data_IF_973492959875
#
_entry.id   IF_973492959875
#
_cell.length_a   1.000
_cell.length_b   1.000
_cell.length_c   1.000
_cell.angle_alpha   90.00
_cell.angle_beta   90.00
_cell.angle_gamma   90.00
#
_symmetry.space_group_name_H-M   'P 1'
#
loop_
_entity.id
_entity.type
_entity.pdbx_description
1 polymer ?
#
# COMPACT_ATOMS: atom_id res chain seq x y z
N UNK A 1 -12.71 9.86 18.98
CA UNK A 1 -13.29 10.74 17.73
C UNK A 1 -12.90 10.20 17.05
N UNK A 2 -13.30 9.37 15.95
CA UNK A 2 -12.74 9.13 14.09
C UNK A 2 -12.71 10.45 13.22
N UNK A 3 -11.49 10.27 12.96
CA UNK A 3 -11.07 11.60 12.04
C UNK A 3 -11.53 11.13 10.72
N UNK A 4 -12.58 12.26 10.39
CA UNK A 4 -13.45 12.08 9.17
C UNK A 4 -12.23 13.15 8.40
N UNK A 5 -11.76 12.92 6.66
CA UNK A 5 -10.40 14.00 5.95
C UNK A 5 -10.78 13.39 5.11
N UNK A 6 -11.63 14.68 4.45
CA UNK A 6 -11.12 14.47 2.63
C UNK A 6 -10.25 15.36 2.51
N UNK A 7 -8.81 14.45 1.76
CA UNK A 7 -7.76 15.40 1.20
C UNK A 7 -8.25 15.36 -0.38
N UNK A 8 -8.66 16.82 -0.83
CA UNK A 8 -9.11 17.09 -2.21
C UNK A 8 -7.44 18.49 -2.59
N UNK A 9 -6.65 17.39 -2.53
CA UNK A 9 -5.71 18.98 -3.02
C UNK A 9 -4.40 18.84 -4.03
N UNK A 10 -4.37 19.26 -4.49
CA UNK A 10 -3.41 18.96 -5.83
C UNK A 10 -2.28 19.55 -4.98
N UNK A 11 -1.33 18.34 -4.39
CA UNK A 11 0.16 19.04 -4.21
C UNK A 11 0.76 19.28 -5.37
N UNK A 12 1.20 20.40 -5.75
CA UNK A 12 2.41 20.38 -6.83
C UNK A 12 3.39 20.99 -5.40
N UNK A 13 4.70 19.89 -5.40
CA UNK A 13 5.95 20.28 -4.14
C UNK A 13 6.34 18.74 -4.20
N UNK A 14 7.48 19.19 -4.29
CA UNK A 14 8.51 18.36 -3.93
C UNK A 14 8.43 17.92 -2.42
N UNK A 15 8.44 16.81 -1.81
CA UNK A 15 8.56 16.98 -0.03
C UNK A 15 10.15 16.78 -0.35
N UNK A 16 10.70 17.94 0.07
CA UNK A 16 12.36 18.29 -0.11
C UNK A 16 13.09 17.74 1.28
N UNK A 17 12.35 16.54 2.52
CA UNK A 17 12.51 16.10 3.51
C UNK A 17 12.25 14.62 3.30
N UNK A 18 11.79 13.89 2.20
CA UNK A 18 11.66 12.60 1.77
C UNK A 18 10.79 12.10 2.78
N UNK A 19 9.59 12.12 2.75
CA UNK A 19 8.55 11.47 3.52
C UNK A 19 7.48 11.18 2.34
N UNK A 20 6.49 10.83 3.08
CA UNK A 20 4.87 10.39 2.39
C UNK A 20 4.54 11.51 1.75
N UNK A 21 3.71 11.77 0.22
CA UNK A 21 2.86 12.42 0.02
C UNK A 21 1.66 12.70 0.60
N UNK A 22 0.98 11.47 0.95
CA UNK A 22 -0.41 11.30 1.42
C UNK A 22 0.09 10.32 2.42
N UNK A 23 -0.27 10.74 4.09
CA UNK A 23 -0.02 9.83 4.96
C UNK A 23 -1.19 9.79 5.62
N UNK A 24 -1.98 8.26 5.64
CA UNK A 24 -3.23 7.99 6.47
C UNK A 24 -2.77 6.99 7.54
N UNK A 25 -2.65 8.15 8.64
CA UNK A 25 -2.79 7.31 9.97
C UNK A 25 -3.47 6.38 10.39
N UNK A 26 -3.19 5.35 11.30
CA UNK A 26 -3.84 4.45 11.97
C UNK A 26 -5.47 5.19 12.77
N UNK A 27 -6.49 4.37 13.13
CA UNK A 27 -7.68 5.99 14.09
C UNK A 27 -8.16 6.24 12.83
N UNK A 28 -7.92 6.28 11.57
CA UNK A 28 -8.91 7.13 10.58
C UNK A 28 -9.92 6.06 9.82
N UNK A 29 -10.99 6.45 9.56
CA UNK A 29 -12.34 5.85 8.67
C UNK A 29 -12.45 6.89 7.88
N UNK A 30 -13.36 6.85 6.40
CA UNK A 30 -13.77 7.43 6.01
C UNK A 30 -13.12 8.83 5.03
N UNK A 31 -12.14 7.84 4.12
CA UNK A 31 -11.22 9.20 3.54
C UNK A 31 -11.52 8.98 2.10
N UNK A 32 -10.73 10.10 1.68
CA UNK A 32 -10.65 10.01 0.19
C UNK A 32 -9.88 11.13 -0.42
N UNK A 33 -8.63 10.76 -1.35
CA UNK A 33 -8.11 11.41 -1.67
C UNK A 33 -8.13 11.30 -3.29
N UNK A 34 -8.57 12.10 -3.91
CA UNK A 34 -8.27 12.76 -4.82
C UNK A 34 -7.50 13.85 -6.04
N UNK A 35 -7.18 13.67 -6.99
CA UNK A 35 -6.36 14.77 -8.15
C UNK A 35 -5.33 15.33 -7.53
N UNK A 36 -4.66 13.71 -6.76
CA UNK A 36 -3.14 14.52 -6.04
C UNK A 36 -2.18 14.53 -7.67
N UNK A 37 -1.44 15.27 -7.27
CA UNK A 37 0.08 14.85 -8.06
C UNK A 37 0.88 14.48 -7.14
N UNK A 38 1.73 13.79 -7.40
CA UNK A 38 2.67 13.22 -6.29
C UNK A 38 4.18 13.22 -7.04
N UNK A 39 5.31 13.89 -6.21
CA UNK A 39 6.60 13.80 -6.46
C UNK A 39 7.30 14.58 -6.69
N UNK A 40 8.87 14.09 -6.04
CA UNK A 40 9.19 12.95 -5.76
C UNK A 40 8.82 13.25 -4.03
N UNK A 41 8.97 11.85 -3.79
CA UNK A 41 8.51 11.64 -2.12
C UNK A 41 8.46 10.19 -1.91
N UNK A 42 8.00 9.88 -0.36
CA UNK A 42 7.40 8.49 -0.66
C UNK A 42 6.37 7.83 -0.74
N UNK A 43 5.80 8.51 -2.01
CA UNK A 43 3.94 7.94 -2.66
C UNK A 43 2.91 8.40 -1.33
N UNK A 44 1.86 7.49 -1.97
CA UNK A 44 0.88 7.37 -0.87
C UNK A 44 0.85 6.48 0.02
N UNK A 45 1.18 6.40 1.26
CA UNK A 45 0.92 5.51 2.41
C UNK A 45 -0.32 5.53 3.39
N UNK A 46 -0.63 4.27 3.58
CA UNK A 46 -1.56 4.03 4.54
C UNK A 46 -0.88 3.15 5.55
N UNK A 47 -0.94 4.00 7.07
CA UNK A 47 -0.03 3.59 8.07
C UNK A 47 1.11 4.42 8.66
N UNK A 48 1.90 3.94 9.21
CA UNK A 48 1.86 3.00 9.76
C UNK A 48 0.36 2.59 10.54
N UNK A 49 -0.04 0.76 10.90
CA UNK A 49 -1.51 0.66 11.35
C UNK A 49 -0.82 -0.56 12.20
N UNK A 50 -0.52 -0.16 13.42
CA UNK A 50 -0.13 -1.41 14.74
C UNK A 50 -0.98 -0.91 16.38
N UNK A 51 -0.18 -1.80 17.27
CA UNK A 51 -0.85 -0.73 18.62
C UNK A 51 -2.49 -0.92 18.55
N UNK A 52 -3.55 -1.78 18.14
CA UNK A 52 -4.57 -1.67 18.34
C UNK A 52 -5.65 -0.74 16.96
N UNK A 53 -4.92 0.21 16.06
CA UNK A 53 -5.35 1.35 15.45
C UNK A 53 -6.09 0.79 14.27
N UNK A 54 -7.18 1.35 13.85
CA UNK A 54 -7.76 1.20 12.35
C UNK A 54 -7.73 1.41 11.26
N UNK A 55 -7.74 0.95 10.32
CA UNK A 55 -8.12 2.06 9.13
C UNK A 55 -9.07 1.47 8.24
N UNK A 56 -10.26 2.06 7.75
CA UNK A 56 -11.36 1.76 7.01
C UNK A 56 -11.67 2.66 6.15
N UNK A 57 -12.37 2.57 5.37
CA UNK A 57 -13.17 2.69 4.01
C UNK A 57 -12.16 3.59 3.76
N UNK A 58 -11.19 3.46 2.80
CA UNK A 58 -10.30 4.66 2.27
C UNK A 58 -10.64 4.62 0.84
N UNK A 59 -10.91 5.31 0.02
CA UNK A 59 -10.79 5.71 -1.56
C UNK A 59 -9.26 6.84 -1.96
N UNK A 60 -8.71 6.26 -2.55
CA UNK A 60 -7.82 7.26 -3.49
C UNK A 60 -7.76 6.75 -4.83
N UNK A 61 -7.98 8.32 -5.03
CA UNK A 61 -8.86 8.06 -6.65
C UNK A 61 -8.18 9.26 -7.54
N UNK A 62 -8.26 8.70 -9.28
CA UNK A 62 -7.67 9.78 -9.92
C UNK A 62 -6.06 10.59 -9.50
N UNK A 63 -5.38 9.80 -9.37
CA UNK A 63 -3.96 10.22 -8.70
C UNK A 63 -2.85 9.88 -9.98
N UNK A 64 -1.89 10.88 -9.95
CA UNK A 64 -0.52 11.13 -10.71
C UNK A 64 0.95 10.78 -9.89
N UNK A 65 1.53 9.85 -9.42
CA UNK A 65 2.55 9.18 -8.81
C UNK A 65 3.82 9.59 -9.86
N UNK A 66 5.24 10.25 -9.56
CA UNK A 66 6.59 10.12 -10.10
C UNK A 66 7.19 10.43 -9.72
N UNK A 67 8.60 9.72 -9.80
CA UNK A 67 9.65 9.34 -8.86
C UNK A 67 9.81 9.43 -7.62
N UNK A 68 8.94 8.80 -6.90
CA UNK A 68 8.95 8.71 -5.71
C UNK A 68 9.61 7.07 -5.23
N UNK A 69 9.46 6.53 -3.79
CA UNK A 69 10.12 5.29 -3.18
C UNK A 69 9.05 4.25 -3.20
N UNK A 70 7.95 4.56 -3.49
CA UNK A 70 6.76 4.15 -2.96
C UNK A 70 5.26 4.77 -3.77
N UNK A 71 4.26 3.97 -4.25
CA UNK A 71 3.62 4.10 -5.12
C UNK A 71 2.04 4.42 -4.33
N UNK A 72 1.30 3.07 -4.03
CA UNK A 72 0.62 3.20 -3.31
C UNK A 72 1.14 1.85 -2.25
N UNK A 73 1.25 1.92 -0.79
CA UNK A 73 1.76 1.41 0.33
C UNK A 73 0.77 1.64 1.38
N UNK A 74 0.75 0.57 2.13
CA UNK A 74 -0.05 -0.19 3.39
C UNK A 74 1.29 -0.79 4.14
N UNK A 75 1.41 0.06 5.39
CA UNK A 75 2.23 -0.54 6.18
C UNK A 75 1.86 -0.97 7.60
N UNK A 76 1.78 -2.48 7.73
CA UNK A 76 1.43 -2.70 9.35
C UNK A 76 2.55 -3.43 9.79
N UNK A 77 2.38 -3.00 11.41
CA UNK A 77 3.34 -3.41 12.18
C UNK A 77 3.61 -4.79 12.53
N UNK A 78 4.78 -4.91 12.82
CA UNK A 78 5.30 -6.30 13.12
C UNK A 78 4.54 -6.51 14.70
N UNK A 79 4.39 -7.75 15.19
CA UNK A 79 3.37 -7.51 16.08
C UNK A 79 1.85 -6.96 16.51
N UNK A 80 2.23 -6.14 15.64
CA UNK A 80 0.77 -5.08 15.37
C UNK A 80 -0.87 -6.36 15.71
N UNK A 81 -1.68 -5.41 16.21
CA UNK A 81 -3.51 -5.60 16.10
C UNK A 81 -3.76 -4.77 15.58
N UNK A 82 -4.95 -4.97 15.24
CA UNK A 82 -6.12 -3.78 14.61
C UNK A 82 -6.73 -4.37 13.04
N UNK A 83 -6.73 -3.64 12.55
CA UNK A 83 -7.32 -4.34 10.71
C UNK A 83 -7.16 -2.91 9.87
N UNK A 84 -6.91 -3.20 8.91
CA UNK A 84 -7.53 -2.40 7.49
C UNK A 84 -7.92 -3.24 6.40
N UNK A 85 -9.04 -2.40 6.35
CA UNK A 85 -10.01 -2.80 5.12
C UNK A 85 -11.26 -1.84 4.38
N UNK A 86 -11.60 -2.41 3.63
CA UNK A 86 -12.47 -1.42 2.34
C UNK A 86 -11.45 -0.81 2.41
N UNK A 87 -10.62 -0.44 1.48
CA UNK A 87 -9.72 0.50 0.52
C UNK A 87 -9.17 -0.33 -0.76
N UNK A 88 -9.95 1.00 -1.55
CA UNK A 88 -9.77 1.26 -2.90
C UNK A 88 -8.98 2.70 -3.86
N UNK A 89 -7.86 1.66 -4.21
CA UNK A 89 -7.02 2.69 -5.07
C UNK A 89 -7.54 2.21 -6.69
N UNK A 90 -8.00 3.31 -7.56
CA UNK A 90 -8.16 3.65 -8.46
C UNK A 90 -8.13 4.94 -9.30
N UNK A 91 -7.96 4.30 -10.60
CA UNK A 91 -7.61 5.85 -11.79
C UNK A 91 -6.04 6.30 -11.07
N UNK A 92 -5.29 5.38 -11.38
CA UNK A 92 -3.35 5.29 -10.70
C UNK A 92 -2.85 5.91 -11.87
N UNK A 93 -1.87 6.39 -11.83
CA UNK A 93 -0.78 6.74 -13.09
C UNK A 93 0.87 6.85 -12.41
N UNK A 94 1.14 6.05 -12.91
CA UNK A 94 2.90 5.67 -12.13
C UNK A 94 4.00 6.07 -13.31
N UNK A 95 4.78 6.94 -12.70
CA UNK A 95 5.95 7.24 -13.69
C UNK A 95 7.23 7.04 -12.66
N UNK A 96 7.86 6.06 -13.39
CA UNK A 96 8.99 5.60 -12.70
C UNK A 96 9.21 5.95 -11.12
N UNK A 97 8.40 4.83 -10.49
CA UNK A 97 8.20 4.54 -8.73
C UNK A 97 9.10 3.39 -8.69
N UNK A 98 9.48 3.54 -7.46
CA UNK A 98 10.80 2.28 -7.31
C UNK A 98 9.67 1.08 -6.70
N UNK A 99 8.92 1.18 -6.06
CA UNK A 99 7.69 0.42 -5.23
C UNK A 99 6.73 0.89 -5.39
N UNK A 100 6.08 0.45 -6.88
CA UNK A 100 5.02 1.01 -7.45
C UNK A 100 3.23 0.42 -6.39
N UNK A 101 3.41 -0.79 -5.71
CA UNK A 101 2.36 -1.53 -5.36
C UNK A 101 2.74 -2.19 -3.99
N UNK A 102 2.73 -1.83 -2.98
CA UNK A 102 3.28 -2.66 -1.90
C UNK A 102 2.00 -2.84 -0.26
N UNK A 103 1.72 -4.04 0.15
CA UNK A 103 1.21 -4.22 1.49
C UNK A 103 2.48 -5.20 2.31
N UNK A 104 2.69 -4.18 3.18
CA UNK A 104 4.01 -5.00 4.18
C UNK A 104 3.59 -5.21 5.63
N UNK A 105 3.75 -5.96 5.74
CA UNK A 105 3.40 -6.55 7.24
C UNK A 105 4.46 -6.72 8.35
N UNK A 106 5.57 -6.25 7.47
CA UNK A 106 6.97 -6.40 8.72
C UNK A 106 7.10 -5.12 8.98
N UNK A 107 6.41 -4.11 8.54
CA UNK A 107 6.92 -2.60 8.72
C UNK A 107 7.52 -2.72 10.78
N UNK A 108 8.55 -1.60 10.67
CA UNK A 108 8.66 -1.63 12.25
C UNK A 108 10.19 0.14 11.66
N UNK A 109 9.55 0.55 12.93
CA UNK A 109 10.36 1.82 13.07
C UNK A 109 11.84 2.15 13.45
N UNK A 110 11.80 0.90 14.79
CA UNK A 110 13.15 0.92 15.23
C UNK A 110 12.91 -0.31 16.14
N UNK A 111 14.32 -0.64 17.05
CA UNK A 111 14.73 -2.36 17.27
C UNK A 111 14.04 -2.35 18.55
N UNK A 112 12.77 -2.26 18.91
CA UNK A 112 12.16 -2.85 20.25
C UNK A 112 11.40 -4.06 20.21
N UNK A 113 11.68 -5.28 18.94
CA UNK A 113 11.42 -6.58 18.88
C UNK A 113 12.59 -7.36 17.90
N UNK A 114 13.65 -7.91 19.28
CA UNK A 114 14.53 -8.43 19.19
C UNK A 114 14.18 -9.80 18.24
N UNK A 115 13.25 -10.45 18.11
CA UNK A 115 13.34 -11.32 16.94
C UNK A 115 12.76 -11.26 15.70
N UNK A 116 13.65 -11.40 14.90
CA UNK A 116 13.50 -11.25 13.52
C UNK A 116 13.98 -11.97 12.52
N UNK A 117 13.12 -12.76 11.75
CA UNK A 117 11.76 -12.62 11.36
C UNK A 117 10.90 -12.92 13.07
N UNK A 118 9.90 -12.08 12.60
CA UNK A 118 8.60 -12.54 13.54
C UNK A 118 8.46 -13.78 13.60
N UNK A 119 8.30 -14.50 15.09
CA UNK A 119 7.85 -15.87 14.97
C UNK A 119 6.22 -16.02 13.86
N UNK A 120 5.84 -17.59 13.38
CA UNK A 120 4.47 -17.31 12.87
C UNK A 120 3.34 -17.06 13.05
N UNK A 121 3.67 -17.59 14.77
CA UNK A 121 2.49 -17.17 15.83
C UNK A 121 2.09 -15.83 16.01
N UNK A 122 3.55 -14.94 16.28
CA UNK A 122 2.83 -13.39 16.72
C UNK A 122 1.45 -12.94 16.22
N UNK A 123 1.58 -11.54 17.15
CA UNK A 123 0.53 -11.07 16.38
C UNK A 123 0.03 -10.02 15.62
N UNK A 124 -0.79 -9.97 14.56
CA UNK A 124 -0.39 -9.51 13.15
C UNK A 124 -1.61 -8.47 13.20
N UNK A 125 -1.77 -7.40 12.25
CA UNK A 125 -3.10 -6.66 11.73
C UNK A 125 -3.85 -7.27 10.59
N UNK A 126 -5.14 -7.29 10.91
CA UNK A 126 -5.77 -8.00 9.40
C UNK A 126 -5.88 -7.16 8.39
N UNK A 127 -5.91 -7.42 7.12
CA UNK A 127 -6.11 -6.95 6.12
C UNK A 127 -6.71 -7.45 5.12
N UNK A 128 -8.02 -6.50 4.87
CA UNK A 128 -9.17 -7.34 4.07
C UNK A 128 -10.01 -6.41 3.09
N UNK A 129 -10.11 -7.02 1.69
CA UNK A 129 -10.96 -5.85 1.52
C UNK A 129 -10.13 -4.61 0.65
N UNK A 130 -8.32 -5.33 0.12
CA UNK A 130 -8.17 -4.11 -0.98
C UNK A 130 -8.39 -4.08 -2.36
N UNK A 131 -8.78 -3.45 -3.39
CA UNK A 131 -9.08 -3.21 -4.14
C UNK A 131 -8.05 -2.28 -4.75
N UNK A 132 -6.90 -2.72 -6.07
CA UNK A 132 -6.74 -2.11 -6.83
C UNK A 132 -7.04 -1.75 -8.06
N UNK A 133 -7.68 -1.16 -9.02
CA UNK A 133 -8.28 -0.95 -10.22
C UNK A 133 -7.68 -0.19 -11.09
N UNK A 134 -7.52 -0.14 -12.77
CA UNK A 134 -7.04 1.08 -13.38
C UNK A 134 -5.87 1.89 -12.81
N UNK A 135 -4.32 1.05 -12.96
CA UNK A 135 -3.60 1.43 -12.27
C UNK A 135 -2.41 0.99 -12.86
N UNK A 136 -1.90 2.27 -14.00
CA UNK A 136 -1.02 1.94 -14.78
C UNK A 136 0.58 2.93 -15.09
N UNK A 137 1.33 2.55 -15.68
CA UNK A 137 2.46 3.31 -16.10
C UNK A 137 3.95 2.55 -15.88
N UNK A 138 4.53 3.69 -15.45
CA UNK A 138 6.05 2.82 -14.95
C UNK A 138 6.88 2.24 -13.65
N UNK A 139 7.49 1.25 -13.68
CA UNK A 139 8.40 1.36 -12.24
C UNK A 139 9.90 1.76 -12.40
N UNK A 140 10.42 2.10 -11.50
CA UNK A 140 11.93 2.10 -11.20
C UNK A 140 12.89 1.07 -11.22
N UNK A 141 11.96 -0.13 -10.79
CA UNK A 141 12.86 -1.35 -10.46
C UNK A 141 11.70 -2.43 -10.88
N UNK A 142 12.38 -3.47 -10.93
CA UNK A 142 12.23 -5.32 -11.29
C UNK A 142 10.43 -5.51 -10.82
N UNK A 143 10.66 -5.19 -9.45
CA UNK A 143 9.41 -5.57 -8.39
C UNK A 143 8.55 -5.15 -8.43
N UNK A 144 7.46 -5.09 -9.03
CA UNK A 144 6.33 -4.13 -9.30
C UNK A 144 5.38 -3.88 -8.18
N UNK A 145 5.20 -5.09 -7.57
CA UNK A 145 3.83 -5.72 -7.21
C UNK A 145 4.57 -6.53 -5.96
N UNK A 146 4.10 -6.32 -4.88
CA UNK A 146 4.36 -6.65 -3.40
C UNK A 146 3.29 -7.17 -2.84
N UNK A 147 2.60 -8.22 -2.23
CA UNK A 147 2.10 -8.71 -1.39
C UNK A 147 2.74 -9.51 -0.39
N UNK A 148 3.24 -9.16 1.09
CA UNK A 148 4.36 -9.73 1.73
C UNK A 148 3.48 -10.09 2.95
N UNK A 149 3.14 -10.83 3.42
CA UNK A 149 2.14 -11.29 4.76
C UNK A 149 3.04 -12.37 5.45
N UNK A 150 2.93 -11.90 6.99
CA UNK A 150 3.79 -12.74 7.91
C UNK A 150 3.02 -14.39 8.00
N UNK A 151 1.69 -14.28 7.26
CA UNK A 151 0.81 -15.90 7.34
C UNK A 151 0.53 -16.01 8.65
N UNK A 152 0.32 -15.00 9.86
CA UNK A 152 -0.61 -15.33 10.72
C UNK A 152 -1.95 -15.09 10.64
N UNK A 153 -2.32 -14.09 9.58
CA UNK A 153 -3.61 -14.14 9.25
C UNK A 153 -3.12 -13.43 7.69
N UNK A 154 -3.79 -14.51 6.57
CA UNK A 154 -3.71 -14.07 5.63
C UNK A 154 -4.41 -12.58 5.23
N UNK A 155 -3.53 -12.25 3.95
CA UNK A 155 -4.51 -10.96 3.44
C UNK A 155 -5.57 -11.67 2.51
N UNK A 156 -7.03 -11.01 2.72
CA UNK A 156 -8.44 -11.57 2.17
C UNK A 156 -8.87 -11.06 1.69
N UNK A 157 -9.42 -11.32 0.53
CA UNK A 157 -9.69 -10.24 -0.67
C UNK A 157 -9.05 -8.91 -1.22
N UNK A 158 -8.10 -9.48 -1.70
CA UNK A 158 -7.13 -8.49 -2.12
C UNK A 158 -7.60 -8.73 -3.76
N UNK A 159 -8.04 -7.71 -4.16
CA UNK A 159 -8.36 -7.42 -5.76
C UNK A 159 -7.47 -6.77 -6.92
N UNK A 160 -7.03 -7.29 -7.98
CA UNK A 160 -6.57 -6.56 -8.90
C UNK A 160 -6.98 -6.69 -10.12
N UNK A 161 -7.49 -5.58 -11.16
CA UNK A 161 -8.39 -4.93 -12.04
C UNK A 161 -7.57 -4.42 -13.31
N UNK A 162 -7.24 -4.84 -14.25
CA UNK A 162 -6.73 -3.41 -15.48
C UNK A 162 -5.76 -2.74 -14.49
N UNK A 163 -4.48 -3.66 -14.31
CA UNK A 163 -3.38 -3.77 -13.46
C UNK A 163 -1.98 -3.48 -14.09
N UNK A 164 -1.48 -2.74 -14.79
CA UNK A 164 -0.42 -2.72 -16.01
C UNK A 164 0.89 -1.59 -15.93
N UNK A 165 1.77 -2.45 -14.78
CA UNK A 165 2.31 -1.52 -14.19
C UNK A 165 4.22 -2.24 -15.37
N UNK A 166 4.74 -1.61 -16.42
CA UNK A 166 6.16 -1.95 -17.07
C UNK A 166 7.11 -1.33 -16.53
N UNK A 167 8.28 -2.46 -16.44
CA UNK A 167 9.54 -2.18 -16.17
C UNK A 167 10.65 -3.10 -17.15
N UNK A 168 12.07 -3.16 -17.50
CA UNK A 168 12.55 -4.42 -18.19
C UNK A 168 13.09 -5.44 -17.19
N UNK A 169 11.58 -6.21 -17.27
CA UNK A 169 11.44 -7.97 -16.70
C UNK A 169 11.00 -8.11 -15.10
N UNK A 170 9.90 -7.13 -15.46
CA UNK A 170 8.92 -6.71 -14.48
C UNK A 170 8.57 -8.03 -13.53
N UNK A 171 8.53 -7.86 -12.47
CA UNK A 171 7.79 -9.63 -11.29
C UNK A 171 6.88 -9.11 -10.18
N UNK A 172 6.22 -9.74 -9.77
CA UNK A 172 5.03 -9.47 -8.43
C UNK A 172 6.00 -10.84 -7.65
N UNK A 173 5.57 -9.98 -6.38
CA UNK A 173 5.39 -11.05 -4.90
C UNK A 173 4.45 -11.42 -4.81
N UNK A 174 4.07 -12.81 -3.87
CA UNK A 174 3.18 -12.75 -3.22
C UNK A 174 2.74 -13.53 -2.48
N UNK A 175 2.68 -13.78 -1.11
CA UNK A 175 2.77 -14.26 0.15
C UNK A 175 1.86 -14.23 1.16
N UNK A 176 1.21 -15.59 1.59
CA UNK A 176 -0.23 -15.53 2.31
C UNK A 176 -1.32 -14.84 2.02
N UNK A 177 -1.60 -14.57 0.63
CA UNK A 177 -2.65 -13.84 0.31
C UNK A 177 -4.09 -13.96 -1.01
N UNK A 178 -5.00 -14.04 -0.56
CA UNK A 178 -6.09 -14.77 -0.84
C UNK A 178 -6.82 -13.49 -1.65
N UNK A 179 -7.15 -13.88 -3.18
CA UNK A 179 -7.60 -12.66 -3.33
C UNK A 179 -7.63 -13.09 -5.20
N UNK A 180 -8.22 -12.02 -6.24
CA UNK A 180 -8.59 -12.00 -7.32
C UNK A 180 -7.41 -11.31 -7.95
N UNK A 181 -6.52 -11.60 -8.82
CA UNK A 181 -6.05 -10.59 -10.18
C UNK A 181 -6.70 -10.94 -11.51
N UNK A 182 -7.13 -9.59 -12.13
CA UNK A 182 -7.75 -9.92 -13.00
C UNK A 182 -6.39 -9.33 -14.01
N UNK A 183 -6.34 -9.09 -15.42
CA UNK A 183 -6.01 -8.33 -16.08
C UNK A 183 -4.82 -7.40 -15.31
N UNK A 184 -3.82 -8.36 -15.28
CA UNK A 184 -2.80 -7.65 -14.48
C UNK A 184 -1.56 -8.30 -14.98
N UNK A 185 -0.45 -7.31 -15.35
CA UNK A 185 0.74 -7.35 -15.51
C UNK A 185 2.13 -6.61 -14.78
N UNK A 186 2.81 -7.40 -14.13
CA UNK A 186 3.25 -8.86 -14.31
C UNK A 186 2.19 -9.66 -13.56
N UNK A 187 1.56 -10.71 -14.31
CA UNK A 187 0.94 -12.01 -12.96
C UNK A 187 0.96 -11.97 -11.91
N UNK A 188 -0.10 -11.95 -10.62
CA UNK A 188 0.36 -11.94 -9.41
C UNK A 188 0.18 -13.67 -9.31
N UNK A 189 1.27 -14.42 -8.58
CA UNK A 189 0.71 -15.97 -8.23
C UNK A 189 1.22 -16.10 -7.23
N UNK A 190 0.39 -16.41 -5.75
CA UNK A 190 0.34 -15.72 -4.70
C UNK A 190 0.56 -17.72 -4.12
N UNK A 191 1.53 -17.65 -2.98
CA UNK A 191 1.55 -19.28 -2.14
C UNK A 191 1.90 -19.02 -0.49
#
# INVERSE_FOLDING_TARGET
MPLHAQVVMGCVGAIKDGDDCVAINGGTYDINVTRVFCGPSHGISLGEIGGHDTVEQVHVENCNISGTTNGLRIKTMSYGTGYARWIVFQDIHLVNVVNPIIIDQHYRTNSENTDCPAPPDASAVKVSDVTYTNIYGSSATKQVITFNCSGKYNYTEIATNEVGITELDETSYCQNTQGKFIDTNPPINCY
#
